data_IF_165649259603
#
_entry.id   IF_165649259603
#
_cell.length_a   1.000
_cell.length_b   1.000
_cell.length_c   1.000
_cell.angle_alpha   90.00
_cell.angle_beta   90.00
_cell.angle_gamma   90.00
#
_symmetry.space_group_name_H-M   'P 1'
#
loop_
_entity.id
_entity.type
_entity.pdbx_description
1 polymer ?
#
# COMPACT_ATOMS: atom_id res chain seq x y z
N UNK A 1 -17.92 24.17 23.17
CA UNK A 1 -16.21 24.52 22.57
C UNK A 1 -15.79 23.00 22.50
N UNK A 2 -15.85 22.29 23.67
CA UNK A 2 -15.28 20.48 23.58
C UNK A 2 -15.65 19.85 22.38
N UNK A 3 -16.80 19.77 22.04
CA UNK A 3 -17.32 18.95 21.34
C UNK A 3 -17.16 19.44 19.75
N UNK A 4 -16.89 20.39 19.22
CA UNK A 4 -16.06 20.74 18.27
C UNK A 4 -14.29 20.63 18.03
N UNK A 5 -14.00 20.48 19.30
CA UNK A 5 -12.33 20.08 19.36
C UNK A 5 -12.43 18.37 19.13
N UNK A 6 -13.74 17.71 20.20
CA UNK A 6 -13.70 16.78 19.67
C UNK A 6 -13.92 15.97 18.69
N UNK A 7 -14.91 16.35 17.61
CA UNK A 7 -15.28 15.91 16.51
C UNK A 7 -14.29 16.65 15.24
N UNK A 8 -13.38 17.36 15.54
CA UNK A 8 -12.23 17.04 14.81
C UNK A 8 -11.01 16.64 14.97
N UNK A 9 -10.92 15.76 16.11
CA UNK A 9 -10.01 14.82 16.29
C UNK A 9 -10.27 13.55 16.04
N UNK A 10 -11.70 13.41 16.26
CA UNK A 10 -12.26 11.97 15.62
C UNK A 10 -12.38 12.38 13.57
N UNK A 11 -12.37 13.44 13.00
CA UNK A 11 -11.81 13.53 11.59
C UNK A 11 -10.31 13.20 11.29
N UNK A 12 -9.49 13.86 12.12
CA UNK A 12 -8.34 13.65 11.97
C UNK A 12 -7.71 11.75 12.53
N UNK A 13 -8.27 11.39 13.27
CA UNK A 13 -8.24 10.07 13.72
C UNK A 13 -8.67 9.06 12.33
N UNK A 14 -9.74 9.44 12.11
CA UNK A 14 -10.60 8.66 10.85
C UNK A 14 -9.55 9.05 9.78
N UNK A 15 -9.38 10.27 9.40
CA UNK A 15 -8.09 10.17 8.55
C UNK A 15 -6.96 9.31 8.30
N UNK A 16 -5.90 9.76 9.54
CA UNK A 16 -4.77 8.51 10.16
C UNK A 16 -5.29 7.40 9.61
N UNK A 17 -6.34 6.62 10.37
CA UNK A 17 -6.55 5.43 10.44
C UNK A 17 -6.75 5.03 8.57
N UNK A 18 -7.69 5.54 7.71
CA UNK A 18 -7.32 5.04 6.46
C UNK A 18 -5.81 5.36 5.25
N UNK A 19 -4.96 6.17 5.89
CA UNK A 19 -3.68 6.85 5.59
C UNK A 19 -3.08 5.26 6.14
N UNK A 20 -3.45 5.19 7.17
CA UNK A 20 -2.29 3.71 7.52
C UNK A 20 -3.30 2.21 7.23
N UNK A 21 -4.31 2.42 6.76
CA UNK A 21 -5.15 1.34 5.93
C UNK A 21 -4.48 1.25 4.83
N UNK A 22 -3.79 1.74 3.61
CA UNK A 22 -3.38 2.22 2.63
C UNK A 22 -2.04 1.81 2.40
N UNK A 23 -1.49 1.90 3.54
CA UNK A 23 0.12 1.03 3.55
C UNK A 23 -0.05 -0.21 4.06
N UNK A 24 0.81 -0.82 3.19
CA UNK A 24 0.98 -2.33 3.50
C UNK A 24 1.57 -2.29 4.59
N UNK A 25 1.38 -3.49 6.09
CA UNK A 25 1.99 -3.74 6.92
C UNK A 25 3.31 -3.55 6.65
N UNK A 26 3.76 -4.50 6.16
CA UNK A 26 4.91 -5.25 5.27
C UNK A 26 6.10 -3.57 5.07
N UNK A 27 5.66 -2.38 4.47
CA UNK A 27 6.09 -1.52 4.37
C UNK A 27 6.48 -1.00 5.91
N UNK A 28 5.27 -0.63 6.65
CA UNK A 28 5.66 -0.01 8.23
C UNK A 28 6.46 -0.81 9.12
N UNK A 29 6.24 -1.50 8.75
CA UNK A 29 7.50 -2.86 9.58
C UNK A 29 9.18 -2.40 8.73
N UNK A 30 9.21 -2.26 7.54
CA UNK A 30 10.40 -1.88 6.98
C UNK A 30 10.83 -0.40 7.69
N UNK A 31 10.07 0.32 7.86
CA UNK A 31 10.35 1.82 7.98
C UNK A 31 10.50 1.84 9.51
N UNK A 32 10.16 0.83 10.43
CA UNK A 32 10.03 1.02 11.84
C UNK A 32 11.58 0.03 12.19
N UNK A 33 11.72 -0.65 11.24
CA UNK A 33 13.23 -1.15 11.31
C UNK A 33 14.47 -0.61 11.08
N UNK A 34 14.58 0.49 10.55
CA UNK A 34 15.52 0.86 9.30
C UNK A 34 15.76 2.38 9.79
N UNK A 35 16.98 2.73 10.52
CA UNK A 35 17.23 4.29 11.38
C UNK A 35 16.69 5.30 10.24
N UNK A 36 17.61 4.92 8.87
CA UNK A 36 17.95 6.40 7.91
C UNK A 36 16.88 6.09 6.99
N UNK A 37 16.13 7.25 6.66
CA UNK A 37 15.70 7.50 5.42
C UNK A 37 16.28 6.33 4.11
N UNK A 38 17.53 6.85 3.83
CA UNK A 38 18.38 6.02 2.61
C UNK A 38 18.30 4.59 2.80
N UNK A 39 18.11 4.08 4.49
CA UNK A 39 18.13 2.64 4.45
C UNK A 39 17.02 2.06 4.04
N UNK A 40 15.90 2.56 4.43
CA UNK A 40 14.30 2.62 4.26
C UNK A 40 14.24 2.53 2.45
N UNK A 41 14.48 3.51 1.99
CA UNK A 41 14.44 3.36 0.26
C UNK A 41 15.33 2.47 -0.09
N UNK A 42 16.80 1.87 0.32
CA UNK A 42 17.15 1.19 -0.17
C UNK A 42 16.67 -0.28 -0.58
N UNK A 43 16.25 -0.50 1.01
CA UNK A 43 15.68 -1.77 1.30
C UNK A 43 13.79 -2.06 0.49
N UNK A 44 13.40 -1.25 0.26
CA UNK A 44 12.33 -1.00 -0.62
C UNK A 44 12.06 -1.30 -1.72
N UNK A 45 13.32 -0.52 -2.20
CA UNK A 45 14.05 -0.94 -4.03
C UNK A 45 14.45 -2.05 -3.85
N UNK A 46 15.31 -2.72 -2.81
CA UNK A 46 15.68 -4.52 -3.16
C UNK A 46 13.97 -5.11 -3.20
N UNK A 47 13.05 -4.87 -2.32
CA UNK A 47 12.15 -5.88 -1.45
C UNK A 47 11.25 -6.06 -2.42
N UNK A 48 10.67 -5.07 -3.59
CA UNK A 48 9.90 -4.28 -4.76
C UNK A 48 10.68 -4.80 -5.92
N UNK A 49 12.01 -4.97 -5.99
CA UNK A 49 12.71 -5.01 -7.20
C UNK A 49 12.09 -6.01 -8.47
N UNK A 50 12.00 -5.72 -9.61
CA UNK A 50 11.60 -7.24 -10.69
C UNK A 50 9.53 -7.07 -9.90
N UNK A 51 8.94 -6.58 -9.02
CA UNK A 51 7.36 -6.73 -8.84
C UNK A 51 6.75 -6.00 -9.76
N UNK A 52 7.08 -5.11 -10.66
CA UNK A 52 6.31 -4.75 -12.08
C UNK A 52 6.57 -5.99 -13.27
N UNK A 53 7.43 -6.33 -13.25
CA UNK A 53 7.52 -7.79 -14.38
C UNK A 53 6.53 -8.78 -13.73
N UNK A 54 6.45 -9.06 -12.94
CA UNK A 54 5.11 -9.86 -12.19
C UNK A 54 3.81 -9.06 -12.14
N UNK A 55 3.65 -8.46 -11.89
CA UNK A 55 1.84 -7.77 -11.74
C UNK A 55 1.92 -7.63 -12.77
N UNK A 56 2.82 -7.58 -13.96
CA UNK A 56 2.19 -7.56 -15.72
C UNK A 56 1.71 -9.05 -16.08
N UNK A 57 2.86 -9.97 -15.48
CA UNK A 57 2.52 -11.40 -16.00
C UNK A 57 1.36 -11.11 -15.44
N UNK A 58 0.73 -11.22 -14.03
CA UNK A 58 -0.44 -11.51 -13.31
C UNK A 58 -1.74 -11.32 -14.46
N UNK A 59 -1.54 -9.74 -14.60
CA UNK A 59 -2.44 -9.01 -15.49
C UNK A 59 -3.07 -9.67 -16.62
N UNK A 60 -1.53 -9.54 -17.10
CA UNK A 60 -1.83 -10.95 -18.72
C UNK A 60 -2.77 -12.32 -18.67
N UNK A 61 -2.29 -12.58 -17.38
CA UNK A 61 -3.17 -14.23 -17.00
C UNK A 61 -4.46 -13.30 -16.98
N UNK A 62 -4.97 -12.62 -16.32
CA UNK A 62 -6.13 -12.03 -15.45
C UNK A 62 -7.19 -11.97 -17.01
N UNK A 63 -5.94 -11.38 -17.90
CA UNK A 63 -6.77 -10.59 -19.04
C UNK A 63 -6.97 -11.49 -20.26
N UNK A 64 -6.63 -13.08 -20.24
CA UNK A 64 -6.81 -13.77 -20.92
C UNK A 64 -7.56 -14.59 -20.38
N UNK A 65 -7.79 -14.99 -18.82
CA UNK A 65 -8.96 -15.79 -18.95
C UNK A 65 -10.26 -14.76 -18.29
N UNK A 66 -10.44 -13.43 -18.70
CA UNK A 66 -11.27 -12.98 -18.80
C UNK A 66 -11.52 -12.68 -20.62
N UNK A 67 -11.47 -12.94 -21.14
CA UNK A 67 -11.74 -12.68 -22.55
C UNK A 67 -11.99 -14.30 -23.23
N UNK A 68 -11.51 -15.36 -22.54
CA UNK A 68 -11.78 -16.56 -22.78
C UNK A 68 -13.26 -16.96 -22.24
N UNK A 69 -13.57 -15.93 -20.53
CA UNK A 69 -15.06 -15.89 -20.49
C UNK A 69 -16.28 -15.50 -21.24
N UNK A 70 -15.25 -14.25 -21.83
CA UNK A 70 -16.27 -13.38 -22.73
C UNK A 70 -16.46 -13.73 -24.02
N UNK A 71 -15.91 -14.58 -24.76
CA UNK A 71 -15.86 -15.79 -25.93
C UNK A 71 -16.35 -17.00 -26.04
N UNK A 72 -16.92 -17.49 -24.66
CA UNK A 72 -17.05 -18.66 -24.35
C UNK A 72 -18.48 -18.90 -24.63
#
# INVERSE_FOLDING_TARGET
>A
QQHIADESKLKDLKAKNYLFQSIDRSILETILVRDTAKDIRDAMRRKYQGSTKVKRAQLQALRREFEVLAMG
#
